data_IF_029751032061
#
_entry.id   IF_029751032061
#
_cell.length_a   1.000
_cell.length_b   1.000
_cell.length_c   1.000
_cell.angle_alpha   90.00
_cell.angle_beta   90.00
_cell.angle_gamma   90.00
#
_symmetry.space_group_name_H-M   'P 1'
#
loop_
_entity.id
_entity.type
_entity.pdbx_description
1 polymer ?
#
# COMPACT_ATOMS: atom_id res chain seq x y z
N UNK A 1 -5.54 11.12 21.32
CA UNK A 1 -6.00 9.80 20.69
C UNK A 1 -6.75 9.29 21.97
N UNK A 2 -8.24 8.95 22.03
CA UNK A 2 -8.83 8.44 23.04
C UNK A 2 -9.63 7.24 22.20
N UNK A 3 -10.38 6.21 23.34
CA UNK A 3 -10.21 5.32 22.96
C UNK A 3 -12.04 5.66 21.56
N UNK A 4 -12.68 6.53 21.41
CA UNK A 4 -13.67 6.81 20.59
C UNK A 4 -12.78 7.07 19.47
N UNK A 5 -11.73 7.66 19.50
CA UNK A 5 -11.06 7.90 18.11
C UNK A 5 -10.23 6.48 17.83
N UNK A 6 -9.67 6.15 18.44
CA UNK A 6 -9.56 4.52 18.62
C UNK A 6 -10.75 3.91 17.31
N UNK A 7 -12.19 3.42 18.05
CA UNK A 7 -13.42 2.83 17.18
C UNK A 7 -13.65 3.59 16.18
N UNK A 8 -13.30 4.91 15.91
CA UNK A 8 -13.83 5.32 14.34
C UNK A 8 -12.62 4.92 13.63
N UNK A 9 -11.54 5.00 13.47
CA UNK A 9 -10.68 4.25 13.25
C UNK A 9 -10.69 3.17 12.79
N UNK A 10 -11.24 1.93 14.06
CA UNK A 10 -11.16 0.70 13.55
C UNK A 10 -12.32 0.50 12.55
N UNK A 11 -13.47 1.08 12.72
CA UNK A 11 -14.58 0.98 11.84
C UNK A 11 -14.51 1.39 10.53
N UNK A 12 -13.40 2.57 10.27
CA UNK A 12 -13.11 2.91 8.99
C UNK A 12 -11.97 2.17 8.26
N UNK A 13 -10.88 1.27 9.26
CA UNK A 13 -10.43 0.66 8.37
C UNK A 13 -11.10 -1.01 7.62
N UNK A 14 -12.25 -1.12 8.27
CA UNK A 14 -13.12 -2.14 8.09
C UNK A 14 -13.90 -1.56 6.44
N UNK A 15 -14.23 -0.58 6.63
CA UNK A 15 -15.40 0.09 5.47
C UNK A 15 -15.04 1.72 5.85
N UNK A 16 -14.02 1.76 4.54
CA UNK A 16 -13.63 3.66 4.31
C UNK A 16 -14.74 3.93 4.08
N UNK A 17 -16.07 3.47 3.48
CA UNK A 17 -17.32 4.17 3.20
C UNK A 17 -18.28 4.29 3.93
N UNK A 18 -18.17 3.91 5.26
CA UNK A 18 -18.88 3.95 6.17
C UNK A 18 -19.55 5.46 6.38
N UNK A 19 -20.56 5.74 6.60
CA UNK A 19 -21.28 6.56 6.65
C UNK A 19 -21.57 7.13 7.93
N UNK A 20 -21.05 8.76 7.95
CA UNK A 20 -21.06 9.55 9.11
C UNK A 20 -21.95 9.04 10.02
N UNK A 21 -23.26 8.95 9.78
CA UNK A 21 -24.33 8.77 10.96
C UNK A 21 -24.30 7.21 11.66
N UNK A 22 -23.83 6.09 10.45
CA UNK A 22 -23.49 5.14 11.36
C UNK A 22 -22.29 5.51 12.40
N UNK A 23 -21.19 5.83 12.12
CA UNK A 23 -20.02 6.00 13.10
C UNK A 23 -20.42 6.71 14.32
N UNK A 24 -21.45 7.90 14.10
CA UNK A 24 -22.03 8.32 15.46
C UNK A 24 -23.19 7.69 16.35
N UNK A 25 -23.42 6.39 15.89
CA UNK A 25 -24.13 5.79 16.38
C UNK A 25 -23.25 4.68 17.05
N UNK A 26 -22.95 4.25 16.31
CA UNK A 26 -21.40 3.70 17.01
C UNK A 26 -20.55 3.74 18.56
N UNK A 27 -20.23 4.95 18.47
CA UNK A 27 -19.43 6.14 19.65
C UNK A 27 -20.21 7.06 20.18
N UNK A 28 -21.85 6.85 19.92
CA UNK A 28 -22.54 7.48 20.97
C UNK A 28 -21.96 9.39 21.02
N UNK A 29 -22.02 9.60 19.82
CA UNK A 29 -21.72 10.76 19.44
C UNK A 29 -22.38 11.67 18.50
N UNK A 30 -22.92 12.95 18.18
CA UNK A 30 -23.44 13.37 17.01
C UNK A 30 -22.53 13.60 15.67
N UNK A 31 -22.79 13.57 14.69
CA UNK A 31 -22.15 13.51 13.16
C UNK A 31 -21.33 14.51 13.22
N UNK A 32 -21.26 15.53 13.24
CA UNK A 32 -20.96 16.83 13.84
C UNK A 32 -19.57 16.70 14.67
N UNK A 33 -19.69 15.68 15.82
CA UNK A 33 -18.66 15.91 17.18
C UNK A 33 -17.92 14.73 16.05
N UNK A 34 -18.50 13.79 15.17
CA UNK A 34 -17.63 12.55 14.50
C UNK A 34 -16.60 13.32 13.43
N UNK A 35 -17.22 13.67 12.91
CA UNK A 35 -16.88 14.73 11.72
C UNK A 35 -15.68 15.83 12.12
N UNK A 36 -15.41 16.33 13.11
CA UNK A 36 -14.64 17.22 13.83
C UNK A 36 -13.87 15.83 13.89
N UNK A 37 -13.43 15.25 14.77
CA UNK A 37 -12.61 13.86 15.52
C UNK A 37 -11.90 13.73 13.83
N UNK A 38 -12.85 12.67 12.79
CA UNK A 38 -12.19 13.01 11.60
C UNK A 38 -11.28 13.63 11.08
N UNK A 39 -11.49 14.56 11.19
CA UNK A 39 -10.24 16.43 10.61
C UNK A 39 -9.49 15.97 11.20
N UNK A 40 -9.85 16.18 12.86
CA UNK A 40 -8.47 16.18 13.45
C UNK A 40 -7.80 14.96 13.30
N UNK A 41 -7.87 14.06 13.02
CA UNK A 41 -7.00 12.53 12.89
C UNK A 41 -6.55 12.65 11.48
N UNK A 42 -7.22 13.33 10.55
CA UNK A 42 -6.74 13.87 9.27
C UNK A 42 -5.21 14.94 9.39
N UNK A 43 -5.77 15.78 9.96
CA UNK A 43 -4.81 16.87 10.13
C UNK A 43 -3.52 16.32 10.80
N UNK A 44 -3.48 15.22 11.86
CA UNK A 44 -2.77 14.55 12.74
C UNK A 44 -1.57 13.28 11.51
N UNK A 45 -2.14 13.45 10.54
CA UNK A 45 -1.23 12.73 9.79
C UNK A 45 -1.92 10.67 10.16
N UNK A 46 -2.83 10.77 10.97
CA UNK A 46 -3.30 9.46 11.78
C UNK A 46 -3.84 8.57 10.56
N UNK A 47 -4.97 9.51 9.80
CA UNK A 47 -5.88 9.25 8.86
C UNK A 47 -5.34 9.83 7.70
N UNK A 48 -4.47 8.35 7.10
CA UNK A 48 -3.71 9.33 5.77
C UNK A 48 -4.33 9.40 4.46
N UNK A 49 -5.63 8.41 4.47
CA UNK A 49 -5.98 8.22 2.67
C UNK A 49 -7.17 6.83 2.97
N UNK A 50 -8.23 7.55 2.22
CA UNK A 50 -9.38 6.49 2.02
C UNK A 50 -9.05 5.18 0.65
N UNK A 51 -8.96 4.48 0.85
CA UNK A 51 -8.63 3.53 -0.38
C UNK A 51 -9.36 2.37 -0.80
N UNK A 52 -9.91 1.98 -2.05
CA UNK A 52 -11.05 0.82 -2.43
C UNK A 52 -9.62 -0.03 -2.78
N UNK A 53 -9.87 -1.64 -1.55
CA UNK A 53 -9.70 -2.97 -2.40
C UNK A 53 -9.97 -3.38 -3.75
N UNK A 54 -8.82 -3.50 -4.53
CA UNK A 54 -8.98 -3.80 -5.37
C UNK A 54 -8.68 -4.81 -6.09
N UNK A 55 -9.40 -6.05 -6.80
CA UNK A 55 -8.82 -7.54 -7.10
C UNK A 55 -8.06 -7.41 -8.41
N UNK A 56 -6.87 -7.07 -8.34
CA UNK A 56 -6.46 -6.77 -9.36
C UNK A 56 -6.36 -8.63 -10.56
N UNK A 57 -6.54 -9.33 -10.36
CA UNK A 57 -6.59 -10.54 -11.15
C UNK A 57 -7.70 -10.69 -11.96
N UNK A 58 -9.11 -9.79 -11.34
CA UNK A 58 -10.09 -9.84 -12.11
C UNK A 58 -10.24 -8.62 -13.01
N UNK A 59 -8.88 -7.19 -12.67
CA UNK A 59 -8.40 -6.56 -14.06
C UNK A 59 -7.45 -6.99 -15.08
N UNK A 60 -7.36 -8.17 -14.86
CA UNK A 60 -6.24 -8.89 -15.61
C UNK A 60 -4.62 -8.75 -15.47
N UNK A 61 -4.06 -8.21 -14.16
CA UNK A 61 -3.03 -8.20 -13.75
C UNK A 61 -3.23 -9.81 -13.05
N UNK A 62 -2.59 -11.03 -13.42
CA UNK A 62 -2.62 -12.58 -12.99
C UNK A 62 -1.44 -12.43 -12.16
N UNK A 63 -0.44 -11.53 -12.01
CA UNK A 63 0.93 -11.89 -11.31
C UNK A 63 1.39 -10.94 -10.63
N UNK A 64 1.37 -11.44 -9.21
CA UNK A 64 1.95 -10.55 -8.05
C UNK A 64 3.05 -11.17 -7.41
N UNK A 65 4.04 -10.03 -7.67
CA UNK A 65 5.70 -10.90 -7.18
C UNK A 65 5.98 -9.70 -5.80
N UNK A 66 7.24 -10.14 -5.46
CA UNK A 66 8.52 -9.18 -4.65
C UNK A 66 9.30 -9.20 -5.43
N UNK A 67 9.79 -8.00 -5.45
CA UNK A 67 11.25 -7.88 -5.88
C UNK A 67 11.93 -7.17 -5.30
N UNK A 68 13.13 -8.52 -4.44
CA UNK A 68 13.82 -7.50 -3.59
C UNK A 68 15.28 -7.23 -4.76
N UNK A 69 15.97 -5.87 -4.34
CA UNK A 69 16.94 -5.24 -5.23
C UNK A 69 17.57 -4.67 -4.54
N UNK A 70 19.14 -4.96 -4.63
CA UNK A 70 20.39 -4.43 -4.06
C UNK A 70 20.98 -3.29 -4.68
N UNK A 71 20.44 -2.22 -4.56
CA UNK A 71 20.74 -0.75 -4.88
C UNK A 71 22.11 0.22 -4.49
N UNK A 72 22.44 0.46 -5.24
CA UNK A 72 23.92 1.17 -5.05
C UNK A 72 23.15 2.53 -4.40
N UNK A 73 23.26 3.10 -3.19
CA UNK A 73 22.93 4.22 -2.83
C UNK A 73 23.36 5.62 -3.66
N UNK A 74 24.21 5.61 -4.48
CA UNK A 74 24.51 6.46 -5.58
C UNK A 74 23.21 6.49 -6.32
N UNK A 75 22.85 5.17 -7.11
CA UNK A 75 21.52 5.59 -8.10
C UNK A 75 20.19 5.45 -7.54
N UNK A 76 20.20 5.84 -6.07
CA UNK A 76 18.74 6.45 -5.76
C UNK A 76 18.52 7.73 -6.17
N UNK A 77 18.93 8.64 -6.40
CA UNK A 77 17.77 9.51 -7.39
C UNK A 77 17.67 9.69 -8.67
N UNK A 78 18.00 8.38 -9.15
CA UNK A 78 17.69 8.26 -10.80
C UNK A 78 16.38 6.87 -10.62
N UNK A 79 16.56 5.76 -9.55
CA UNK A 79 15.92 5.15 -8.88
C UNK A 79 14.50 5.45 -8.66
N UNK A 80 14.38 6.41 -7.66
CA UNK A 80 13.34 6.60 -7.17
C UNK A 80 12.27 7.34 -8.26
N UNK A 81 12.57 8.04 -9.05
CA UNK A 81 11.57 8.44 -9.93
C UNK A 81 11.16 7.52 -10.95
N UNK A 82 11.81 6.92 -11.81
CA UNK A 82 11.51 5.33 -12.13
C UNK A 82 10.62 4.61 -11.40
N UNK A 83 10.62 4.16 -9.83
CA UNK A 83 9.64 3.29 -9.56
C UNK A 83 8.31 4.23 -9.47
N UNK A 84 8.33 5.51 -8.94
CA UNK A 84 6.95 6.21 -8.63
C UNK A 84 6.54 6.27 -10.28
N UNK A 85 6.97 6.20 -11.06
CA UNK A 85 6.26 6.32 -12.22
C UNK A 85 6.15 5.25 -12.89
N UNK A 86 6.37 3.94 -12.43
CA UNK A 86 5.76 2.83 -12.88
C UNK A 86 3.84 2.02 -11.86
N UNK A 87 3.32 2.29 -12.99
CA UNK A 87 2.14 1.75 -12.10
C UNK A 87 1.45 0.75 -11.83
N UNK A 88 2.68 -0.47 -11.78
CA UNK A 88 2.69 -1.48 -11.96
C UNK A 88 3.57 -2.24 -10.44
N UNK A 89 4.08 -0.72 -10.05
CA UNK A 89 4.71 -0.63 -8.61
C UNK A 89 3.49 -0.66 -7.77
N UNK A 90 2.85 -1.53 -7.29
CA UNK A 90 2.07 -1.30 -5.85
C UNK A 90 2.89 -0.33 -4.63
N UNK A 91 4.27 -0.87 -4.20
CA UNK A 91 4.74 -0.57 -3.04
C UNK A 91 6.29 -0.59 -3.60
N UNK A 92 6.71 0.16 -2.70
CA UNK A 92 8.29 0.27 -2.75
C UNK A 92 8.65 0.47 -1.00
N UNK A 93 9.92 -0.23 -0.92
CA UNK A 93 10.20 -0.19 0.64
C UNK A 93 12.06 0.03 0.63
N UNK A 94 12.43 0.78 1.89
CA UNK A 94 13.75 0.89 1.95
C UNK A 94 14.27 -0.23 3.41
N UNK A 95 14.57 -1.05 3.02
CA UNK A 95 15.02 -1.81 3.54
C UNK A 95 16.13 -2.43 4.39
N UNK A 96 15.92 -3.17 5.66
CA UNK A 96 17.43 -3.48 5.86
C UNK A 96 18.34 -4.66 5.30
N UNK A 97 19.78 -5.30 5.61
CA UNK A 97 20.22 -6.53 4.60
C UNK A 97 20.51 -6.00 3.30
N UNK A 98 21.14 -7.26 2.54
CA UNK A 98 21.77 -6.84 1.61
C UNK A 98 20.99 -6.34 0.20
N UNK A 99 19.44 -6.72 0.27
CA UNK A 99 18.57 -6.49 -0.31
C UNK A 99 18.46 -4.77 0.32
N UNK A 100 18.34 -3.86 -0.43
CA UNK A 100 18.10 -2.51 0.49
C UNK A 100 16.49 -2.22 -0.20
N UNK A 101 16.19 -2.40 -1.45
CA UNK A 101 14.70 -2.58 -1.56
C UNK A 101 13.88 -3.41 -1.54
N UNK A 102 12.83 -3.13 -1.70
CA UNK A 102 11.81 -4.33 -1.17
C UNK A 102 10.75 -3.87 -2.32
N UNK A 103 10.05 -4.48 -3.42
CA UNK A 103 8.54 -3.84 -4.28
C UNK A 103 7.60 -4.71 -4.13
N UNK A 104 6.36 -4.45 -3.95
CA UNK A 104 5.32 -4.89 -4.51
C UNK A 104 5.04 -4.82 -6.00
N UNK A 105 4.88 -5.67 -6.83
CA UNK A 105 4.27 -5.11 -8.15
C UNK A 105 3.46 -6.20 -8.58
N UNK A 106 2.51 -5.43 -9.62
CA UNK A 106 1.57 -6.97 -10.01
C UNK A 106 1.53 -6.50 -12.23
N UNK A 107 1.82 -7.78 -12.29
CA UNK A 107 1.84 -7.58 -14.09
C UNK A 107 0.49 -8.79 -14.85
N UNK A 108 0.27 -8.34 -15.83
CA UNK A 108 -1.16 -9.35 -16.47
C UNK A 108 -0.23 -10.75 -16.69
N UNK A 109 1.28 -10.96 -16.89
CA UNK A 109 1.85 -12.20 -17.35
C UNK A 109 3.37 -11.95 -17.03
N UNK A 110 3.71 -13.24 -16.95
CA UNK A 110 5.33 -13.42 -16.75
C UNK A 110 6.18 -12.53 -17.63
N UNK A 111 5.47 -12.49 -19.01
CA UNK A 111 6.80 -11.64 -20.17
C UNK A 111 6.77 -9.91 -19.83
N UNK A 112 5.71 -9.84 -19.05
CA UNK A 112 5.75 -8.17 -18.78
C UNK A 112 6.69 -8.30 -17.21
N UNK A 113 5.91 -9.14 -16.64
CA UNK A 113 7.18 -9.03 -15.32
C UNK A 113 8.78 -9.59 -15.78
N UNK A 114 8.99 -9.57 -16.45
CA UNK A 114 10.50 -9.89 -16.62
C UNK A 114 10.82 -9.04 -17.90
N UNK A 115 10.38 -8.19 -18.37
CA UNK A 115 10.72 -7.36 -19.06
C UNK A 115 11.08 -6.06 -18.00
N UNK A 116 10.32 -5.78 -17.24
CA UNK A 116 10.26 -4.83 -16.12
C UNK A 116 11.87 -5.45 -15.10
N UNK A 117 11.56 -6.61 -14.64
CA UNK A 117 12.96 -6.75 -13.75
C UNK A 117 14.17 -6.55 -15.23
N UNK A 118 13.92 -6.73 -16.31
CA UNK A 118 15.44 -6.18 -17.13
C UNK A 118 15.24 -4.60 -16.67
N UNK A 119 14.73 -4.14 -16.61
CA UNK A 119 14.54 -2.85 -16.93
C UNK A 119 15.55 -2.10 -15.06
N UNK A 120 15.09 -2.90 -14.38
CA UNK A 120 15.66 -3.13 -12.99
C UNK A 120 16.99 -3.21 -12.65
N UNK A 121 17.31 -4.70 -13.57
CA UNK A 121 18.87 -4.66 -13.70
C UNK A 121 20.20 -3.30 -13.96
N UNK A 122 19.50 -2.29 -14.56
CA UNK A 122 20.77 -1.67 -14.51
C UNK A 122 20.72 -0.91 -13.22
N UNK A 123 20.23 -0.59 -12.30
CA UNK A 123 20.43 -0.36 -10.89
C UNK A 123 20.62 -1.19 -9.95
N UNK A 124 20.90 -2.21 -9.87
CA UNK A 124 21.40 -3.70 -9.14
C UNK A 124 20.63 -4.81 -9.05
N UNK A 125 21.13 -5.28 -8.86
CA UNK A 125 20.98 -7.24 -8.71
C UNK A 125 19.60 -7.47 -8.13
N UNK A 126 18.71 -8.09 -8.86
CA UNK A 126 17.52 -8.20 -8.59
C UNK A 126 16.95 -9.82 -8.12
N UNK A 127 16.20 -10.28 -6.91
CA UNK A 127 15.53 -11.11 -6.62
C UNK A 127 13.86 -11.28 -6.84
N UNK A 128 13.10 -12.14 -7.32
CA UNK A 128 11.82 -11.51 -7.25
C UNK A 128 11.19 -13.11 -7.13
N UNK A 129 10.05 -12.83 -6.12
CA UNK A 129 9.71 -14.46 -5.43
C UNK A 129 8.19 -13.81 -6.24
N UNK A 130 7.66 -14.74 -7.12
CA UNK A 130 5.81 -14.79 -7.57
C UNK A 130 5.55 -15.18 -6.48
N UNK A 131 4.25 -14.90 -6.02
CA UNK A 131 2.84 -14.99 -5.04
C UNK A 131 2.22 -15.62 -5.43
N UNK A 132 2.05 -17.29 -4.74
CA UNK A 132 1.24 -17.99 -5.26
C UNK A 132 -0.06 -18.04 -4.59
N UNK A 133 -0.37 -17.74 -3.44
CA UNK A 133 -1.45 -17.19 -2.61
C UNK A 133 -0.91 -16.03 -1.77
N UNK A 134 -2.07 -15.60 -0.89
CA UNK A 134 -2.57 -14.62 0.14
C UNK A 134 -3.50 -15.17 1.25
N UNK A 135 -2.83 -15.84 2.35
CA UNK A 135 -3.89 -16.58 3.05
C UNK A 135 -4.00 -15.21 4.53
N UNK A 136 -3.13 -14.34 4.18
CA UNK A 136 -3.76 -13.25 5.29
C UNK A 136 -4.00 -12.12 3.99
N UNK A 137 -4.65 -11.45 3.85
CA UNK A 137 -4.77 -9.76 2.75
C UNK A 137 -4.12 -8.79 3.90
N UNK A 138 -3.65 -7.54 3.00
CA UNK A 138 -3.27 -6.36 3.71
C UNK A 138 -4.55 -6.38 4.33
N UNK A 139 -4.63 -6.06 5.80
CA UNK A 139 -5.29 -5.26 6.95
C UNK A 139 -4.91 -4.16 7.47
N UNK A 140 -5.96 -3.42 8.49
CA UNK A 140 -5.18 -2.45 9.28
C UNK A 140 -4.61 -3.12 10.62
N UNK A 141 -4.26 -2.40 11.75
CA UNK A 141 -3.72 -2.21 12.71
C UNK A 141 -4.93 -2.05 13.86
#
# INVERSE_FOLDING_TARGET
MDNIDRKIIHLLQGNARTPLKYLANKVFLSSPAVSARIERLEKAGILTGYHASINHEALGYHITAFIHMALDPKQKPTFYPFVEACPNVLECNCVTGAHSMLMKVCFPNTMDLDSFIGQLQRFGSTETQIVFSTPVPTRGV
#
